data_IF_148320934041
#
_entry.id   IF_148320934041
#
_cell.length_a   1.000
_cell.length_b   1.000
_cell.length_c   1.000
_cell.angle_alpha   90.00
_cell.angle_beta   90.00
_cell.angle_gamma   90.00
#
_symmetry.space_group_name_H-M   'P 1'
#
loop_
_entity.id
_entity.type
_entity.pdbx_description
1 polymer ?
#
# COMPACT_ATOMS: atom_id res chain seq x y z
N UNK A 1 22.21 7.27 13.11
CA UNK A 1 21.75 5.58 12.82
C UNK A 1 20.39 5.83 13.12
N UNK A 2 19.95 4.98 11.62
CA UNK A 2 18.40 4.99 11.82
C UNK A 2 17.98 3.53 12.87
N UNK A 3 17.39 3.91 13.68
CA UNK A 3 17.02 3.24 14.47
C UNK A 3 15.83 1.79 13.87
N UNK A 4 14.77 2.42 13.38
CA UNK A 4 13.78 1.57 12.88
C UNK A 4 13.39 2.36 11.16
N UNK A 5 12.51 1.31 10.30
CA UNK A 5 11.96 1.14 9.25
C UNK A 5 11.43 2.58 8.86
N UNK A 6 10.86 2.50 10.07
CA UNK A 6 10.25 4.13 9.41
C UNK A 6 10.47 5.17 9.36
N UNK A 7 11.80 5.41 9.87
CA UNK A 7 12.89 6.55 9.34
C UNK A 7 13.21 6.96 8.06
N UNK A 8 13.02 5.51 7.12
CA UNK A 8 13.54 5.45 5.80
C UNK A 8 12.38 6.29 5.41
N UNK A 9 12.85 7.21 4.16
CA UNK A 9 12.04 7.80 2.88
C UNK A 9 11.49 6.74 2.20
N UNK A 10 12.07 5.85 1.78
CA UNK A 10 11.48 4.72 0.83
C UNK A 10 9.85 4.21 1.35
N UNK A 11 10.23 4.08 3.03
CA UNK A 11 9.04 3.16 3.46
C UNK A 11 7.97 3.89 3.71
N UNK A 12 8.53 5.86 4.27
CA UNK A 12 7.04 6.42 4.67
C UNK A 12 6.13 6.86 2.80
N UNK A 13 7.41 7.17 2.04
CA UNK A 13 6.71 6.63 0.27
C UNK A 13 5.98 5.65 0.03
N UNK A 14 6.19 4.56 0.78
CA UNK A 14 5.74 3.49 0.18
C UNK A 14 4.08 3.27 1.19
N UNK A 15 4.29 3.82 2.83
CA UNK A 15 3.44 4.05 3.18
C UNK A 15 2.36 5.01 2.80
N UNK A 16 2.76 6.19 2.37
CA UNK A 16 1.53 7.00 1.82
C UNK A 16 1.04 6.46 0.89
N UNK A 17 2.06 5.78 -0.40
CA UNK A 17 1.30 5.05 -1.16
C UNK A 17 0.13 4.26 -0.94
N UNK A 18 0.24 3.24 0.05
CA UNK A 18 -0.74 2.95 0.50
C UNK A 18 -2.04 3.40 0.89
N UNK A 19 -1.92 4.44 1.70
CA UNK A 19 -3.10 5.67 1.91
C UNK A 19 -3.96 6.33 0.76
N UNK A 20 -3.18 6.45 -0.67
CA UNK A 20 -3.55 6.67 -2.04
C UNK A 20 -4.14 5.64 -2.26
N UNK A 21 -3.51 4.87 -2.57
CA UNK A 21 -4.53 3.67 -3.45
C UNK A 21 -5.36 2.93 -2.52
N UNK A 22 -6.06 2.67 -1.13
CA UNK A 22 -6.96 2.63 -0.22
C UNK A 22 -8.12 3.26 -0.68
N UNK A 23 -7.62 4.84 -1.52
CA UNK A 23 -8.84 5.22 -1.85
C UNK A 23 -9.18 5.12 -3.61
N UNK A 24 -8.68 4.66 -4.24
CA UNK A 24 -8.76 4.76 -5.51
C UNK A 24 -9.63 3.83 -6.03
N UNK A 25 -9.64 2.53 -5.43
CA UNK A 25 -10.66 1.57 -5.68
C UNK A 25 -12.52 1.85 -5.29
N UNK A 26 -12.50 3.13 -4.38
CA UNK A 26 -14.10 3.43 -4.02
C UNK A 26 -15.01 3.71 -5.20
N UNK A 27 -14.12 3.90 -6.64
CA UNK A 27 -14.33 4.09 -7.72
C UNK A 27 -15.32 2.66 -8.74
N UNK A 28 -14.35 1.78 -8.09
CA UNK A 28 -14.59 0.63 -8.79
C UNK A 28 -15.66 -0.04 -9.04
N UNK A 29 -15.99 -0.58 -10.45
CA UNK A 29 -17.45 -1.52 -10.40
C UNK A 29 -17.36 -2.59 -8.66
N UNK A 30 -18.68 -2.53 -8.46
CA UNK A 30 -19.16 -3.73 -7.34
C UNK A 30 -18.57 -5.13 -7.41
N UNK A 31 -18.20 -5.54 -9.25
CA UNK A 31 -17.80 -6.67 -9.38
C UNK A 31 -16.22 -6.75 -9.03
N UNK A 32 -15.62 -5.47 -9.05
CA UNK A 32 -14.39 -5.73 -9.00
C UNK A 32 -13.58 -5.36 -7.13
N UNK A 33 -14.74 -5.79 -6.48
CA UNK A 33 -14.34 -6.23 -5.17
C UNK A 33 -13.37 -7.05 -4.73
N UNK A 34 -13.86 -8.46 -5.42
CA UNK A 34 -12.45 -9.02 -5.09
C UNK A 34 -11.57 -10.13 -6.28
N UNK A 35 -11.54 -8.89 -7.60
CA UNK A 35 -10.93 -8.74 -8.54
C UNK A 35 -10.16 -7.92 -8.01
N UNK A 36 -9.83 -6.44 -9.20
CA UNK A 36 -8.66 -5.45 -9.02
C UNK A 36 -8.92 -5.24 -7.79
N UNK A 37 -9.44 -4.47 -7.10
CA UNK A 37 -9.40 -3.74 -5.89
C UNK A 37 -8.77 -4.64 -5.00
N UNK A 38 -8.74 -5.93 -4.84
CA UNK A 38 -8.22 -6.94 -3.64
C UNK A 38 -6.87 -7.26 -3.68
N UNK A 39 -6.71 -7.17 -5.45
CA UNK A 39 -4.99 -7.48 -5.57
C UNK A 39 -4.71 -6.05 -5.83
N UNK A 40 -4.80 -5.10 -5.75
CA UNK A 40 -4.18 -3.26 -5.76
C UNK A 40 -4.04 -3.13 -4.31
N UNK A 41 -4.96 -3.37 -3.24
CA UNK A 41 -4.69 -3.55 -2.13
C UNK A 41 -3.70 -3.89 -1.42
N UNK A 42 -3.70 -5.72 -1.96
CA UNK A 42 -2.65 -6.61 -1.35
C UNK A 42 -1.46 -5.83 -1.39
N UNK A 43 -1.29 -5.82 -2.77
CA UNK A 43 0.15 -5.23 -4.20
C UNK A 43 0.40 -3.83 -3.49
N UNK A 44 -0.41 -3.38 -2.99
CA UNK A 44 0.38 -1.63 -2.60
C UNK A 44 0.84 -1.87 -1.08
N UNK A 45 -0.08 -2.74 -0.28
CA UNK A 45 0.17 -3.13 1.49
C UNK A 45 1.89 -4.17 1.60
N UNK A 46 2.15 -5.07 0.53
CA UNK A 46 3.42 -5.43 0.16
C UNK A 46 4.35 -4.99 0.58
N UNK A 47 4.44 -3.53 -0.25
CA UNK A 47 5.53 -2.63 -0.16
C UNK A 47 6.42 -2.09 0.77
N UNK A 48 5.58 -1.27 1.81
CA UNK A 48 5.98 -1.05 2.93
C UNK A 48 6.39 -2.53 4.12
N UNK A 49 5.68 -3.21 4.00
CA UNK A 49 6.18 -4.60 4.83
C UNK A 49 7.22 -5.44 4.37
N UNK A 50 7.30 -5.39 2.76
CA UNK A 50 8.93 -5.95 1.95
C UNK A 50 9.93 -4.55 3.11
N UNK A 51 10.06 -3.74 2.54
CA UNK A 51 10.69 -2.58 4.04
C UNK A 51 10.94 -2.80 5.03
N UNK A 52 9.98 -3.12 5.80
CA UNK A 52 10.09 -3.46 7.55
C UNK A 52 10.92 -4.85 7.83
N UNK A 53 10.39 -5.62 7.17
CA UNK A 53 11.07 -6.79 7.15
C UNK A 53 12.92 -7.21 7.11
#
# INVERSE_FOLDING_TARGET
MLKNYEELEVWQKSYHLCLQIYRIPARFPKEERYGLTSQIRRSVVSIPSNIAE
#
